data_IF_713751651910
#
_entry.id   IF_713751651910
#
_cell.length_a   1.000
_cell.length_b   1.000
_cell.length_c   1.000
_cell.angle_alpha   90.00
_cell.angle_beta   90.00
_cell.angle_gamma   90.00
#
_symmetry.space_group_name_H-M   'P 1'
#
loop_
_entity.id
_entity.type
_entity.pdbx_description
1 polymer ?
#
# COMPACT_ATOMS: atom_id res chain seq x y z
N UNK A 1 28.85 -7.06 -73.10
CA UNK A 1 30.40 -7.46 -73.47
C UNK A 1 31.20 -6.52 -73.12
N UNK A 2 31.73 -6.59 -71.99
CA UNK A 2 32.51 -7.99 -71.10
C UNK A 2 31.48 -8.52 -69.22
N UNK A 3 31.61 -9.38 -69.17
CA UNK A 3 31.12 -9.92 -67.53
C UNK A 3 32.30 -10.32 -66.84
N UNK A 4 31.64 -10.93 -65.83
CA UNK A 4 32.61 -11.32 -64.68
C UNK A 4 32.55 -10.18 -63.34
N UNK A 5 31.65 -10.50 -62.43
CA UNK A 5 32.16 -11.36 -60.82
C UNK A 5 30.83 -11.41 -59.55
N UNK A 6 30.68 -12.38 -59.60
CA UNK A 6 29.57 -12.75 -58.48
C UNK A 6 30.39 -12.82 -56.61
N UNK A 7 29.59 -12.05 -56.00
CA UNK A 7 29.89 -12.94 -54.47
C UNK A 7 29.26 -11.71 -53.60
N UNK A 8 28.66 -11.89 -51.96
CA UNK A 8 28.14 -13.46 -52.06
C UNK A 8 27.12 -13.18 -51.34
N UNK A 9 26.45 -14.32 -51.01
CA UNK A 9 25.36 -14.26 -49.91
C UNK A 9 25.65 -13.55 -48.86
N UNK A 10 24.87 -12.84 -48.23
CA UNK A 10 24.25 -12.31 -46.79
C UNK A 10 22.37 -13.04 -46.47
N UNK A 11 22.61 -14.33 -46.39
CA UNK A 11 21.67 -14.67 -45.41
C UNK A 11 21.44 -13.80 -43.99
N UNK A 12 20.42 -12.46 -44.13
CA UNK A 12 20.07 -12.49 -43.14
C UNK A 12 18.52 -12.60 -43.45
N UNK A 13 18.46 -14.41 -42.06
CA UNK A 13 16.92 -14.71 -41.67
C UNK A 13 16.37 -13.77 -40.75
N UNK A 14 15.68 -13.67 -41.24
CA UNK A 14 14.60 -12.82 -40.01
C UNK A 14 14.17 -13.12 -38.84
N UNK A 15 14.46 -12.62 -37.78
CA UNK A 15 13.52 -12.91 -36.39
C UNK A 15 12.62 -12.05 -36.57
N UNK A 16 11.19 -12.63 -36.79
CA UNK A 16 10.42 -12.00 -37.20
C UNK A 16 9.70 -12.13 -35.54
N UNK A 17 9.88 -11.02 -35.36
CA UNK A 17 8.97 -10.52 -34.09
C UNK A 17 7.27 -10.26 -34.45
N UNK A 18 6.60 -11.16 -33.33
CA UNK A 18 5.56 -11.53 -33.14
C UNK A 18 5.02 -11.12 -31.02
N UNK A 19 4.65 -10.02 -30.79
CA UNK A 19 3.74 -9.45 -29.55
C UNK A 19 2.41 -10.41 -29.50
N UNK A 20 2.21 -10.17 -28.14
CA UNK A 20 1.50 -10.35 -27.18
C UNK A 20 0.56 -11.87 -26.84
N UNK A 21 0.96 -12.03 -25.27
CA UNK A 21 -0.30 -12.85 -24.18
C UNK A 21 -0.47 -14.48 -24.68
N UNK A 22 0.22 -15.05 -25.15
CA UNK A 22 0.26 -16.28 -25.05
C UNK A 22 1.19 -16.90 -25.90
N UNK A 23 2.44 -16.72 -25.30
CA UNK A 23 3.94 -17.27 -25.60
C UNK A 23 3.80 -18.81 -25.09
N UNK A 24 3.61 -19.78 -25.61
CA UNK A 24 3.59 -20.97 -25.83
C UNK A 24 5.45 -21.27 -25.40
N UNK A 25 6.10 -20.91 -24.19
CA UNK A 25 7.00 -21.21 -24.13
C UNK A 25 7.75 -22.57 -24.38
N UNK A 26 8.36 -22.88 -25.83
CA UNK A 26 8.40 -23.76 -26.55
C UNK A 26 9.65 -23.97 -25.95
N UNK A 27 10.49 -25.79 -25.87
CA UNK A 27 11.30 -26.40 -25.12
C UNK A 27 12.21 -25.55 -26.46
N UNK A 28 13.75 -25.39 -25.67
CA UNK A 28 14.42 -25.17 -26.11
C UNK A 28 15.29 -26.18 -26.87
N UNK A 29 16.15 -26.02 -28.42
CA UNK A 29 16.73 -26.67 -28.63
C UNK A 29 18.47 -26.36 -28.16
N UNK A 30 18.90 -27.64 -28.46
CA UNK A 30 20.31 -27.39 -27.67
C UNK A 30 21.34 -26.30 -28.45
N UNK A 31 21.32 -26.04 -29.90
CA UNK A 31 21.50 -25.12 -30.70
C UNK A 31 20.73 -23.16 -29.80
N UNK A 32 19.81 -23.39 -29.48
CA UNK A 32 19.28 -22.20 -29.02
C UNK A 32 20.33 -21.57 -27.59
N UNK A 33 20.33 -22.97 -26.35
CA UNK A 33 20.93 -23.02 -25.62
C UNK A 33 22.25 -22.61 -25.54
N UNK A 34 22.88 -23.16 -26.65
CA UNK A 34 24.58 -22.61 -26.70
C UNK A 34 24.63 -21.03 -27.34
N UNK A 35 23.74 -20.71 -28.15
CA UNK A 35 23.63 -19.52 -28.77
C UNK A 35 23.08 -17.72 -27.29
N UNK A 36 22.25 -18.49 -27.08
CA UNK A 36 21.63 -17.91 -25.92
C UNK A 36 23.00 -18.02 -24.63
N UNK A 37 23.87 -18.72 -24.28
CA UNK A 37 25.17 -18.84 -23.12
C UNK A 37 26.02 -17.86 -23.65
N UNK A 38 26.33 -17.29 -25.09
CA UNK A 38 26.72 -16.45 -25.72
C UNK A 38 26.48 -14.53 -25.42
N UNK A 39 25.63 -15.03 -24.95
CA UNK A 39 24.56 -13.41 -25.25
C UNK A 39 24.14 -12.78 -23.67
N UNK A 40 23.92 -14.34 -23.03
CA UNK A 40 23.39 -13.73 -21.64
C UNK A 40 22.83 -12.72 -21.05
N UNK A 41 24.88 -12.37 -20.61
CA UNK A 41 25.20 -11.85 -20.16
C UNK A 41 25.22 -9.75 -20.57
N UNK A 42 24.54 -10.03 -21.81
CA UNK A 42 24.21 -8.81 -22.49
C UNK A 42 22.89 -8.50 -22.38
N UNK A 43 21.91 -9.85 -21.90
CA UNK A 43 20.08 -9.51 -22.18
C UNK A 43 19.62 -8.54 -21.67
N UNK A 44 18.84 -7.70 -22.33
CA UNK A 44 17.94 -6.86 -21.20
C UNK A 44 17.06 -7.47 -20.56
N UNK A 45 16.70 -6.68 -19.37
CA UNK A 45 15.80 -7.06 -17.98
C UNK A 45 14.41 -7.72 -18.82
N UNK A 46 13.80 -6.82 -19.42
CA UNK A 46 13.16 -7.32 -20.02
C UNK A 46 12.65 -8.37 -20.93
N UNK A 47 13.84 -9.06 -21.13
CA UNK A 47 14.04 -10.52 -22.20
C UNK A 47 14.27 -11.40 -21.11
N UNK A 48 14.89 -11.11 -20.35
CA UNK A 48 15.33 -12.46 -19.22
C UNK A 48 14.58 -12.81 -18.83
N UNK A 49 13.04 -12.71 -18.12
CA UNK A 49 12.20 -13.46 -17.50
C UNK A 49 11.43 -14.48 -18.78
N UNK A 50 11.40 -13.85 -19.58
CA UNK A 50 10.53 -15.00 -21.08
C UNK A 50 11.72 -16.37 -21.60
N UNK A 51 12.89 -15.34 -21.28
CA UNK A 51 14.36 -16.51 -21.48
C UNK A 51 14.23 -17.55 -20.38
N UNK A 52 14.18 -17.08 -19.13
CA UNK A 52 14.48 -17.95 -18.27
C UNK A 52 12.98 -18.94 -17.93
N UNK A 53 11.84 -18.27 -18.62
CA UNK A 53 10.64 -19.24 -18.57
C UNK A 53 10.97 -20.39 -19.45
N UNK A 54 11.13 -20.19 -20.56
CA UNK A 54 12.09 -21.15 -21.88
C UNK A 54 12.90 -22.00 -20.94
N UNK A 55 13.77 -21.67 -20.81
CA UNK A 55 14.91 -22.27 -20.19
C UNK A 55 13.84 -23.59 -19.09
N UNK A 56 13.49 -22.94 -17.95
CA UNK A 56 12.85 -24.34 -17.19
C UNK A 56 11.74 -24.43 -17.65
N UNK A 57 11.20 -24.55 -18.58
CA UNK A 57 10.38 -25.15 -19.49
C UNK A 57 10.62 -26.38 -20.08
N UNK A 58 12.00 -26.12 -20.68
CA UNK A 58 12.94 -27.02 -21.44
C UNK A 58 13.42 -28.14 -19.88
N UNK A 59 13.90 -27.86 -18.91
CA UNK A 59 14.21 -28.37 -17.66
C UNK A 59 12.80 -29.23 -17.34
N UNK A 60 11.79 -29.06 -17.02
CA UNK A 60 10.52 -29.40 -16.85
C UNK A 60 10.27 -30.63 -17.52
N UNK A 61 10.53 -30.36 -19.29
CA UNK A 61 10.25 -31.38 -20.07
C UNK A 61 11.17 -32.37 -20.20
N UNK A 62 12.23 -32.28 -19.78
CA UNK A 62 13.17 -33.17 -20.07
C UNK A 62 14.08 -33.19 -21.42
N UNK A 63 14.01 -32.03 -21.67
CA UNK A 63 14.48 -32.14 -23.45
C UNK A 63 16.54 -31.55 -23.24
N UNK A 64 17.31 -32.98 -23.87
CA UNK A 64 18.44 -33.10 -24.31
C UNK A 64 19.46 -33.03 -22.78
N UNK A 65 19.00 -33.49 -21.89
CA UNK A 65 19.81 -33.98 -20.89
C UNK A 65 20.96 -35.05 -21.06
N UNK A 66 21.25 -35.58 -21.94
CA UNK A 66 22.22 -36.68 -22.81
C UNK A 66 23.45 -36.59 -22.23
N UNK A 67 23.84 -34.94 -22.31
CA UNK A 67 25.14 -34.81 -22.21
C UNK A 67 25.25 -34.00 -20.94
N UNK A 68 26.19 -33.86 -20.32
CA UNK A 68 27.12 -32.89 -19.25
C UNK A 68 27.60 -31.70 -19.71
N UNK A 69 27.41 -31.32 -21.17
CA UNK A 69 27.67 -29.80 -21.72
C UNK A 69 26.31 -29.20 -21.91
N UNK A 70 25.10 -30.07 -22.16
CA UNK A 70 23.80 -29.47 -22.05
C UNK A 70 23.04 -29.01 -20.34
N UNK A 71 23.71 -30.45 -19.56
CA UNK A 71 23.49 -29.73 -18.53
C UNK A 71 24.15 -28.85 -17.24
N UNK A 72 25.64 -28.33 -17.90
CA UNK A 72 26.70 -27.62 -17.35
C UNK A 72 25.78 -25.81 -18.14
N UNK A 73 25.45 -25.69 -19.41
CA UNK A 73 24.69 -24.66 -20.22
C UNK A 73 22.86 -24.18 -19.11
N UNK A 74 22.40 -25.32 -18.61
CA UNK A 74 21.27 -24.90 -17.92
C UNK A 74 21.73 -24.02 -16.97
N UNK A 75 22.65 -25.20 -16.24
CA UNK A 75 23.27 -24.23 -14.64
C UNK A 75 24.00 -23.24 -14.65
N UNK A 76 24.71 -22.84 -15.97
CA UNK A 76 25.06 -21.92 -16.27
C UNK A 76 24.36 -20.55 -16.60
N UNK A 77 23.17 -20.74 -16.98
CA UNK A 77 21.95 -19.38 -17.27
C UNK A 77 21.04 -19.24 -16.33
N UNK A 78 20.72 -20.63 -15.37
CA UNK A 78 19.97 -20.77 -14.38
C UNK A 78 20.49 -19.81 -12.73
N UNK A 79 21.71 -19.73 -12.64
CA UNK A 79 22.88 -19.07 -12.31
C UNK A 79 22.61 -17.86 -12.52
N UNK A 80 22.31 -17.29 -13.85
CA UNK A 80 22.70 -16.03 -14.03
C UNK A 80 21.33 -14.96 -14.23
N UNK A 81 20.11 -15.85 -14.54
CA UNK A 81 19.25 -15.15 -14.60
C UNK A 81 18.23 -15.07 -13.34
N UNK A 82 17.74 -13.81 -12.78
CA UNK A 82 17.32 -14.00 -11.27
C UNK A 82 15.36 -14.30 -12.01
N UNK A 83 14.50 -15.72 -10.85
CA UNK A 83 13.42 -15.74 -11.12
C UNK A 83 13.08 -14.06 -10.63
N UNK A 84 12.03 -13.84 -11.87
CA UNK A 84 11.80 -12.43 -11.38
C UNK A 84 9.95 -12.70 -11.63
N UNK A 85 9.23 -13.65 -11.74
CA UNK A 85 8.00 -14.08 -12.14
C UNK A 85 6.79 -14.68 -11.70
N UNK A 86 5.77 -14.85 -11.51
CA UNK A 86 5.61 -15.88 -10.85
C UNK A 86 5.26 -17.12 -12.06
N UNK A 87 4.96 -16.94 -13.68
CA UNK A 87 5.31 -17.87 -14.34
C UNK A 87 6.46 -18.48 -14.48
N UNK A 88 7.54 -17.78 -13.96
CA UNK A 88 8.99 -18.23 -13.44
C UNK A 88 8.92 -18.97 -12.73
N UNK A 89 8.44 -18.76 -11.58
CA UNK A 89 8.22 -19.39 -10.10
C UNK A 89 7.71 -20.80 -10.38
N UNK A 90 6.69 -20.86 -10.72
CA UNK A 90 5.82 -21.99 -11.56
C UNK A 90 6.42 -23.05 -12.29
N UNK A 91 7.27 -22.33 -13.62
CA UNK A 91 8.46 -23.57 -14.19
C UNK A 91 9.81 -23.77 -13.59
N UNK A 92 10.11 -23.14 -12.37
CA UNK A 92 11.05 -23.49 -11.62
C UNK A 92 10.79 -24.85 -10.83
N UNK A 93 9.48 -24.84 -10.17
CA UNK A 93 8.68 -25.43 -9.24
C UNK A 93 8.52 -26.83 -10.21
N UNK A 94 8.05 -26.72 -11.53
CA UNK A 94 7.63 -27.73 -12.24
C UNK A 94 9.55 -28.53 -12.70
N UNK A 95 10.39 -27.33 -13.34
CA UNK A 95 11.79 -28.35 -13.15
C UNK A 95 12.55 -28.81 -11.47
N UNK A 96 12.42 -27.99 -10.34
CA UNK A 96 12.84 -28.82 -9.54
C UNK A 96 12.07 -30.05 -9.10
N UNK A 97 10.82 -30.58 -9.82
CA UNK A 97 9.97 -32.04 -9.34
C UNK A 97 10.73 -32.80 -10.33
N UNK A 98 11.34 -32.12 -11.52
CA UNK A 98 11.67 -33.13 -12.55
C UNK A 98 13.21 -33.77 -11.99
N UNK A 99 13.81 -32.68 -11.81
CA UNK A 99 15.06 -32.90 -11.10
C UNK A 99 15.00 -33.93 -9.96
N UNK A 100 14.25 -33.87 -9.03
CA UNK A 100 14.13 -34.52 -7.83
C UNK A 100 14.05 -35.71 -8.39
N UNK A 101 12.94 -36.75 -9.78
CA UNK A 101 12.77 -37.37 -10.08
C UNK A 101 14.08 -38.26 -10.85
N UNK A 102 14.94 -37.54 -11.09
CA UNK A 102 15.88 -37.73 -12.10
C UNK A 102 17.44 -38.09 -11.13
N UNK A 103 18.17 -39.43 -10.96
CA UNK A 103 19.18 -39.30 -10.20
C UNK A 103 20.57 -38.68 -11.18
N UNK A 104 20.61 -38.24 -11.89
CA UNK A 104 21.92 -37.46 -12.56
C UNK A 104 21.43 -36.12 -12.69
N UNK A 105 20.93 -35.18 -12.22
CA UNK A 105 20.59 -34.00 -12.10
C UNK A 105 20.89 -33.01 -10.82
N UNK A 106 21.86 -33.60 -9.79
CA UNK A 106 21.88 -33.15 -8.93
C UNK A 106 22.29 -31.69 -8.75
N UNK A 107 23.65 -31.37 -9.97
CA UNK A 107 24.45 -29.82 -10.01
C UNK A 107 22.82 -29.27 -10.63
N UNK A 108 22.13 -29.08 -11.35
CA UNK A 108 21.66 -28.60 -11.73
C UNK A 108 19.90 -28.07 -11.01
N UNK A 109 19.94 -29.21 -9.88
CA UNK A 109 18.69 -28.84 -8.84
C UNK A 109 19.49 -28.20 -7.76
N UNK A 110 20.30 -28.32 -7.69
CA UNK A 110 20.78 -27.35 -6.29
C UNK A 110 20.87 -25.77 -7.10
N UNK A 111 21.88 -25.69 -8.03
CA UNK A 111 21.83 -24.58 -8.93
C UNK A 111 20.40 -23.78 -9.07
N UNK A 112 19.38 -24.77 -9.13
CA UNK A 112 17.75 -24.37 -9.12
C UNK A 112 17.55 -23.67 -7.63
N UNK A 113 17.63 -24.14 -6.77
CA UNK A 113 17.73 -23.98 -5.38
C UNK A 113 18.30 -22.88 -5.17
N UNK A 114 19.31 -22.96 -5.20
CA UNK A 114 20.50 -21.29 -5.44
C UNK A 114 19.27 -20.34 -5.62
N UNK A 115 19.05 -20.66 -7.21
CA UNK A 115 18.39 -19.19 -7.82
C UNK A 115 17.19 -19.22 -7.13
N UNK A 116 16.65 -19.78 -7.02
CA UNK A 116 15.18 -19.62 -5.81
C UNK A 116 15.57 -18.77 -4.79
N UNK A 117 16.94 -19.61 -3.90
CA UNK A 117 16.90 -18.80 -2.69
C UNK A 117 17.59 -17.11 -3.18
N UNK A 118 18.42 -16.93 -3.78
CA UNK A 118 18.68 -15.61 -4.32
C UNK A 118 17.92 -14.54 -4.79
N UNK A 119 16.86 -15.01 -5.47
CA UNK A 119 15.44 -14.56 -5.80
C UNK A 119 14.58 -13.87 -4.56
N UNK A 120 14.63 -15.06 -3.54
CA UNK A 120 13.96 -14.55 -2.56
C UNK A 120 14.80 -13.59 -1.40
N UNK A 121 15.69 -13.88 -1.18
CA UNK A 121 16.54 -12.87 -0.30
C UNK A 121 16.63 -11.28 -1.57
N UNK A 122 16.31 -11.35 -2.81
CA UNK A 122 16.32 -10.08 -3.66
C UNK A 122 15.31 -9.16 -3.33
N UNK A 123 14.58 -10.32 -3.46
CA UNK A 123 12.90 -9.37 -3.15
C UNK A 123 12.61 -9.30 -1.51
N UNK A 124 13.64 -9.38 -0.55
CA UNK A 124 13.08 -8.80 0.78
C UNK A 124 11.60 -10.01 1.10
N UNK A 125 11.33 -11.03 1.13
CA UNK A 125 10.49 -11.69 1.46
C UNK A 125 10.96 -12.55 2.51
N UNK A 126 10.19 -12.81 3.26
CA UNK A 126 10.86 -13.70 4.94
C UNK A 126 11.54 -15.02 4.15
N UNK A 127 12.83 -15.24 4.87
CA UNK A 127 13.47 -16.80 4.70
C UNK A 127 12.62 -17.95 4.37
N UNK A 128 12.61 -18.38 2.96
CA UNK A 128 11.30 -19.75 3.04
C UNK A 128 11.66 -20.30 4.44
N UNK A 129 10.00 -20.60 4.52
CA UNK A 129 9.44 -21.15 5.37
C UNK A 129 10.04 -22.53 6.34
N UNK A 130 9.98 -23.25 7.30
CA UNK A 130 10.63 -24.27 7.46
C UNK A 130 10.18 -25.53 6.58
N UNK A 131 8.62 -25.21 6.41
CA UNK A 131 7.97 -26.23 6.03
C UNK A 131 7.94 -26.16 4.31
N UNK A 132 8.37 -25.07 3.55
CA UNK A 132 9.51 -24.91 2.60
C UNK A 132 10.26 -25.71 1.87
N UNK A 133 10.95 -25.26 2.97
CA UNK A 133 12.82 -26.31 2.72
C UNK A 133 12.58 -27.66 3.36
N UNK A 134 11.77 -28.16 3.91
CA UNK A 134 11.67 -29.08 4.34
C UNK A 134 10.85 -30.14 3.09
N UNK A 135 10.25 -29.83 1.88
CA UNK A 135 9.29 -29.65 1.22
C UNK A 135 10.88 -29.93 0.29
N UNK A 136 12.00 -29.21 -0.31
CA UNK A 136 12.82 -29.10 -0.67
C UNK A 136 14.04 -30.22 -0.40
N UNK A 137 14.09 -30.58 0.79
CA UNK A 137 14.74 -31.54 1.20
C UNK A 137 14.06 -33.24 1.03
N UNK A 138 12.89 -33.23 0.67
CA UNK A 138 12.42 -34.47 0.30
C UNK A 138 12.70 -34.54 -1.02
N UNK A 139 12.39 -33.87 -2.23
CA UNK A 139 12.57 -33.63 -3.63
C UNK A 139 14.29 -33.97 -3.62
N UNK A 140 15.35 -34.04 -3.20
CA UNK A 140 16.78 -33.89 -3.73
C UNK A 140 17.14 -35.14 -3.18
N UNK A 141 17.89 -35.20 -4.73
CA UNK A 141 17.52 -36.57 -5.81
C UNK A 141 19.01 -37.05 -5.25
N UNK A 142 20.28 -36.98 -4.50
CA UNK A 142 20.99 -37.39 -3.91
C UNK A 142 21.59 -37.02 -2.42
N UNK A 143 22.15 -37.78 -1.80
CA UNK A 143 22.97 -37.21 -0.45
C UNK A 143 23.69 -35.91 -0.59
N UNK A 144 24.68 -35.59 -1.39
CA UNK A 144 25.11 -34.32 -1.79
C UNK A 144 24.04 -33.38 -2.23
N UNK A 145 23.40 -33.45 -2.55
CA UNK A 145 22.05 -32.70 -2.38
C UNK A 145 21.87 -31.83 -1.25
N UNK A 146 21.57 -32.67 -0.38
CA UNK A 146 21.00 -32.86 1.35
C UNK A 146 21.93 -31.80 1.92
N UNK A 147 23.05 -31.90 1.66
CA UNK A 147 24.27 -31.88 2.41
C UNK A 147 24.20 -30.33 1.84
N UNK A 148 24.02 -29.85 0.58
CA UNK A 148 23.53 -28.56 -0.04
C UNK A 148 22.82 -28.10 0.60
N UNK A 149 21.74 -28.56 0.70
CA UNK A 149 20.47 -27.60 1.21
C UNK A 149 20.58 -27.50 2.75
N UNK A 150 21.22 -28.45 3.52
CA UNK A 150 21.80 -28.33 4.84
C UNK A 150 22.51 -27.43 5.25
N UNK A 151 23.69 -27.21 4.63
CA UNK A 151 24.52 -26.47 5.06
C UNK A 151 23.87 -24.76 3.98
N UNK A 152 23.04 -24.34 3.14
CA UNK A 152 22.50 -23.25 2.61
C UNK A 152 21.06 -22.76 3.94
N UNK A 153 20.62 -23.99 5.15
CA UNK A 153 19.85 -23.83 5.74
C UNK A 153 20.49 -23.29 7.02
N UNK A 154 21.51 -23.82 6.91
CA UNK A 154 22.68 -23.31 8.79
C UNK A 154 22.79 -21.73 7.96
N UNK A 155 23.56 -22.05 7.14
CA UNK A 155 23.98 -20.21 6.40
C UNK A 155 22.82 -19.00 6.75
N UNK A 156 21.84 -19.77 6.56
CA UNK A 156 20.77 -18.69 6.47
C UNK A 156 19.99 -18.89 8.01
N UNK A 157 20.51 -19.32 9.07
CA UNK A 157 20.01 -19.31 10.19
C UNK A 157 18.57 -20.11 10.75
N UNK A 158 18.62 -20.58 9.77
CA UNK A 158 17.21 -20.92 9.94
C UNK A 158 17.18 -22.24 10.86
N UNK A 159 15.83 -22.73 11.37
CA UNK A 159 15.84 -23.97 12.02
C UNK A 159 16.53 -25.44 11.33
N UNK A 160 17.34 -25.80 11.79
CA UNK A 160 18.01 -27.25 11.61
C UNK A 160 16.64 -28.25 10.60
N UNK A 161 16.39 -28.21 9.34
CA UNK A 161 15.43 -29.35 8.95
C UNK A 161 16.25 -30.37 9.02
N UNK A 162 15.54 -31.92 10.09
CA UNK A 162 15.71 -33.36 9.68
C UNK A 162 15.16 -34.00 9.23
N UNK A 163 15.55 -34.85 8.22
CA UNK A 163 14.28 -35.90 7.91
C UNK A 163 13.46 -36.66 8.65
N UNK A 164 12.52 -35.82 8.74
CA UNK A 164 11.48 -36.80 9.23
C UNK A 164 10.18 -37.14 8.93
N UNK A 165 10.02 -36.28 7.73
CA UNK A 165 8.69 -36.20 6.93
C UNK A 165 8.77 -37.01 5.81
N UNK A 166 7.73 -38.30 6.15
CA UNK A 166 8.15 -39.02 4.50
C UNK A 166 6.54 -39.19 4.11
N UNK A 167 5.47 -37.60 4.54
CA UNK A 167 4.38 -37.70 3.59
C UNK A 167 4.90 -36.93 2.26
N UNK A 168 3.24 -37.10 1.31
CA UNK A 168 3.36 -36.32 -0.08
C UNK A 168 3.69 -35.10 0.53
N UNK A 169 4.18 -34.38 -0.42
CA UNK A 169 4.45 -32.86 -0.90
C UNK A 169 2.89 -32.07 -0.37
N UNK A 170 2.86 -31.12 0.05
CA UNK A 170 1.43 -30.08 0.14
C UNK A 170 1.84 -29.28 -1.21
N UNK A 171 0.95 -29.83 -1.95
CA UNK A 171 1.15 -28.60 -2.86
C UNK A 171 1.35 -27.60 -3.25
N UNK A 172 -0.17 -27.08 -2.09
CA UNK A 172 -0.65 -25.51 -1.98
C UNK A 172 0.37 -24.93 -1.30
N UNK A 173 0.76 -25.38 -0.02
CA UNK A 173 1.54 -24.61 0.54
C UNK A 173 3.37 -24.33 -0.52
N UNK A 174 4.06 -25.32 -0.86
CA UNK A 174 5.01 -24.49 -2.04
C UNK A 174 4.70 -23.83 -3.03
N UNK A 175 3.62 -23.97 -3.56
CA UNK A 175 2.71 -23.68 -5.06
C UNK A 175 2.58 -21.84 -4.03
N UNK A 176 2.53 -21.72 -2.63
CA UNK A 176 1.74 -20.28 -2.02
C UNK A 176 3.19 -19.57 -1.93
N UNK A 177 3.93 -20.41 -1.46
CA UNK A 177 5.81 -19.92 -1.28
C UNK A 177 6.04 -19.01 -2.35
N UNK A 178 6.23 -19.93 -3.76
CA UNK A 178 6.80 -20.14 -5.00
C UNK A 178 6.01 -18.49 -5.62
N UNK A 179 4.73 -18.25 -5.29
CA UNK A 179 3.99 -17.36 -6.47
C UNK A 179 4.28 -16.16 -5.56
N UNK A 180 4.50 -16.11 -4.10
CA UNK A 180 5.52 -15.07 -3.66
C UNK A 180 6.18 -14.21 -3.86
N UNK A 181 7.10 -15.04 -4.72
CA UNK A 181 8.53 -15.05 -5.05
C UNK A 181 8.26 -14.34 -6.17
N UNK A 182 7.38 -14.59 -7.27
CA UNK A 182 6.53 -14.12 -8.36
C UNK A 182 6.30 -12.41 -8.65
N UNK A 183 5.64 -11.90 -7.13
CA UNK A 183 5.88 -11.22 -7.19
C UNK A 183 6.50 -9.93 -6.60
N UNK A 184 7.46 -10.07 -5.93
CA UNK A 184 8.50 -9.38 -5.99
C UNK A 184 8.91 -7.76 -6.61
N UNK A 185 9.10 -6.85 -5.94
CA UNK A 185 10.21 -5.79 -6.46
C UNK A 185 11.35 -6.01 -6.49
N UNK A 186 12.45 -5.93 -7.69
CA UNK A 186 13.63 -5.91 -7.80
C UNK A 186 14.14 -5.07 -7.45
N UNK A 187 13.93 -3.93 -6.97
CA UNK A 187 14.47 -2.51 -6.54
C UNK A 187 13.80 -1.59 -5.86
N UNK A 188 14.10 -0.98 -5.59
CA UNK A 188 12.95 0.91 -5.09
C UNK A 188 12.94 1.43 -6.61
N UNK A 189 13.56 1.31 -7.38
CA UNK A 189 13.20 2.03 -9.01
C UNK A 189 12.01 1.21 -9.39
N UNK A 190 12.50 -0.26 -9.43
CA UNK A 190 11.08 -1.39 -10.06
C UNK A 190 9.99 -0.97 -9.35
N UNK A 191 10.08 -1.03 -8.04
CA UNK A 191 8.67 -0.26 -7.20
C UNK A 191 8.27 0.52 -7.34
N UNK A 192 8.77 1.95 -7.62
CA UNK A 192 8.18 3.40 -8.10
C UNK A 192 8.30 3.52 -9.77
N UNK A 193 8.56 2.58 -10.38
CA UNK A 193 8.28 2.46 -11.93
C UNK A 193 6.68 1.39 -12.26
N UNK A 194 6.63 0.42 -11.47
CA UNK A 194 5.71 -0.50 -11.75
C UNK A 194 4.72 -0.68 -10.71
N UNK A 195 4.72 0.38 -10.38
CA UNK A 195 3.59 0.04 -9.52
C UNK A 195 2.42 -0.27 -10.07
N UNK A 196 1.99 0.30 -11.13
CA UNK A 196 0.54 0.48 -11.96
C UNK A 196 0.50 -1.04 -12.29
N UNK A 197 1.13 -1.36 -12.90
CA UNK A 197 1.80 -2.81 -13.53
C UNK A 197 1.58 -4.08 -12.50
N UNK A 198 2.17 -4.10 -11.02
CA UNK A 198 2.53 -5.65 -10.24
C UNK A 198 1.18 -5.04 -9.85
N UNK A 199 0.71 -6.38 -8.64
CA UNK A 199 -0.39 -6.11 -8.05
C UNK A 199 -0.03 -6.52 -6.57
N UNK A 200 0.35 -4.67 -6.45
CA UNK A 200 0.99 -4.53 -4.70
C UNK A 200 0.26 -4.84 -3.45
N UNK A 201 -1.08 -5.49 -3.69
CA UNK A 201 -2.00 -5.96 -2.74
C UNK A 201 -1.58 -7.34 -2.36
N UNK A 202 -1.10 -7.78 -2.86
CA UNK A 202 -0.73 -9.09 -2.48
C UNK A 202 0.71 -9.24 -1.19
N UNK A 203 0.06 -9.87 -0.37
CA UNK A 203 1.10 -9.47 1.18
C UNK A 203 2.32 -9.68 1.01
N UNK A 204 3.13 -10.37 0.22
CA UNK A 204 4.26 -10.59 0.01
C UNK A 204 4.79 -8.99 -0.82
N UNK A 205 3.95 -8.34 -1.31
CA UNK A 205 4.86 -7.34 -1.98
C UNK A 205 4.64 -6.10 -0.76
N UNK A 206 3.35 -5.98 -0.30
CA UNK A 206 2.89 -5.19 0.77
C UNK A 206 4.23 -5.36 1.79
N UNK A 207 4.61 -6.39 2.07
CA UNK A 207 6.07 -6.20 3.30
C UNK A 207 6.98 -6.40 2.85
N UNK A 208 7.71 -6.21 1.31
CA UNK A 208 8.61 -5.80 0.52
C UNK A 208 8.30 -4.51 0.73
N UNK A 209 7.49 -3.71 -0.10
CA UNK A 209 7.04 -2.57 0.03
C UNK A 209 7.48 -1.27 1.37
N UNK A 210 6.93 -2.01 2.37
CA UNK A 210 7.09 -1.41 4.07
C UNK A 210 8.57 -1.28 3.87
N UNK A 211 9.51 -2.15 3.91
CA UNK A 211 10.78 -2.71 3.75
C UNK A 211 11.41 -1.54 2.68
N UNK A 212 11.00 -0.96 1.47
CA UNK A 212 12.05 -0.58 0.53
C UNK A 212 11.14 1.30 1.35
N UNK A 213 9.61 1.26 1.45
CA UNK A 213 9.23 2.86 1.93
C UNK A 213 10.48 3.35 3.20
N UNK A 214 10.63 1.99 4.45
CA UNK A 214 11.34 2.68 4.98
C UNK A 214 12.73 2.65 4.85
N UNK A 215 13.24 2.14 4.01
CA UNK A 215 14.61 2.37 3.41
C UNK A 215 14.65 4.34 2.59
N UNK A 216 13.78 4.29 1.41
CA UNK A 216 13.25 5.41 0.90
C UNK A 216 13.38 6.70 2.01
N UNK A 217 12.54 7.06 3.30
CA UNK A 217 12.96 7.45 4.28
C UNK A 217 13.76 7.89 5.11
N UNK A 218 14.75 6.34 5.16
CA UNK A 218 15.84 6.73 6.29
C UNK A 218 17.31 6.87 5.39
N UNK A 219 17.22 6.92 3.88
CA UNK A 219 18.25 6.99 3.09
C UNK A 219 18.33 7.21 1.81
N UNK A 220 17.31 8.11 1.41
CA UNK A 220 17.16 8.38 0.07
C UNK A 220 16.30 9.65 -0.11
N UNK A 221 17.23 10.62 0.40
CA UNK A 221 16.14 11.92 1.24
C UNK A 221 16.24 12.64 -0.85
N UNK A 222 16.77 12.21 -1.37
CA UNK A 222 16.69 12.54 -2.51
C UNK A 222 15.33 12.22 -3.87
N UNK A 223 15.32 10.65 -3.51
CA UNK A 223 13.93 9.93 -4.03
C UNK A 223 12.95 10.69 -3.34
N UNK A 224 12.56 11.04 -2.18
CA UNK A 224 11.62 11.43 -1.61
C UNK A 224 10.96 12.92 -2.14
N UNK A 225 12.31 13.96 -2.49
CA UNK A 225 11.63 15.22 -3.27
C UNK A 225 11.22 15.02 -4.72
N UNK A 226 11.88 14.15 -5.23
CA UNK A 226 11.32 13.89 -6.91
C UNK A 226 10.49 13.01 -7.08
N UNK A 227 10.26 12.28 -6.31
CA UNK A 227 9.25 11.37 -6.39
C UNK A 227 8.24 11.33 -5.36
N UNK A 228 7.87 11.90 -4.61
CA UNK A 228 7.04 12.26 -3.30
C UNK A 228 5.20 12.00 -4.13
N UNK A 229 5.00 12.23 -5.03
CA UNK A 229 3.87 11.52 -6.15
C UNK A 229 3.85 10.17 -5.55
N UNK A 230 4.71 9.90 -6.58
CA UNK A 230 4.72 8.00 -6.69
C UNK A 230 4.49 6.92 -4.92
N UNK A 231 5.42 8.10 -3.97
CA UNK A 231 5.73 6.93 -3.16
C UNK A 231 3.98 7.56 -2.17
N UNK A 232 3.74 8.66 -2.42
CA UNK A 232 2.15 8.80 -1.95
C UNK A 232 1.34 8.08 -2.38
N UNK A 233 1.52 7.36 -3.50
CA UNK A 233 0.62 6.27 -4.52
C UNK A 233 0.91 4.72 -3.94
N UNK A 234 2.08 4.84 -3.22
CA UNK A 234 2.52 3.48 -3.11
C UNK A 234 2.26 3.54 -1.97
N UNK A 235 2.42 4.27 -0.31
CA UNK A 235 1.73 4.38 0.82
C UNK A 235 0.48 4.36 1.02
N UNK A 236 -0.41 4.91 0.33
CA UNK A 236 -2.19 4.75 0.13
C UNK A 236 -2.26 3.39 -0.15
N UNK A 237 -1.52 2.78 -1.74
CA UNK A 237 -2.30 1.35 -2.18
C UNK A 237 -1.88 0.74 -0.64
N UNK A 238 -0.56 0.47 -0.38
CA UNK A 238 -0.48 -0.56 0.96
C UNK A 238 -0.96 -0.33 2.50
N UNK A 239 -1.18 1.28 2.67
CA UNK A 239 -2.15 1.44 3.79
C UNK A 239 -0.80 1.91 4.80
N UNK A 240 0.57 1.83 4.12
CA UNK A 240 1.07 2.21 5.36
C UNK A 240 2.66 3.06 4.73
N UNK A 241 2.74 3.64 6.23
CA UNK A 241 3.96 4.64 5.92
C UNK A 241 4.38 4.83 7.06
N UNK A 242 6.27 4.71 6.96
CA UNK A 242 7.41 4.73 8.12
C UNK A 242 7.54 5.33 8.96
N UNK A 243 7.62 5.47 9.83
CA UNK A 243 7.39 6.51 11.34
C UNK A 243 8.67 7.60 10.74
N UNK A 244 9.47 6.79 10.40
CA UNK A 244 11.07 7.89 9.87
C UNK A 244 10.20 8.95 8.57
N UNK A 245 9.42 8.50 8.21
CA UNK A 245 8.84 9.24 7.00
C UNK A 245 8.56 10.97 7.45
N UNK A 246 8.25 10.67 9.08
CA UNK A 246 7.76 11.84 9.87
C UNK A 246 8.52 13.23 9.91
N UNK A 247 9.78 13.20 10.09
CA UNK A 247 10.59 14.63 10.27
C UNK A 247 10.27 14.91 8.77
N UNK A 248 10.37 14.50 7.82
CA UNK A 248 10.67 14.90 6.53
C UNK A 248 9.48 15.27 5.87
N UNK A 249 8.37 14.70 6.46
CA UNK A 249 6.78 14.67 5.96
C UNK A 249 6.72 16.37 6.49
N UNK A 250 7.07 16.44 8.05
CA UNK A 250 6.57 17.64 9.03
C UNK A 250 7.43 18.74 8.33
N UNK A 251 8.68 18.49 7.46
CA UNK A 251 9.19 19.56 6.83
C UNK A 251 8.73 20.29 5.89
N UNK A 252 8.19 19.29 4.69
CA UNK A 252 7.37 19.49 3.53
C UNK A 252 5.92 20.18 4.16
N UNK A 253 5.84 19.44 5.03
CA UNK A 253 4.33 20.43 5.25
C UNK A 253 4.89 22.24 6.04
N UNK A 254 5.51 22.35 6.50
CA UNK A 254 5.66 23.49 7.29
C UNK A 254 6.65 24.61 6.16
N UNK A 255 7.35 24.14 5.45
CA UNK A 255 8.64 24.72 4.93
C UNK A 255 7.70 25.30 3.10
N UNK A 256 6.78 24.86 2.58
CA UNK A 256 5.86 24.99 1.60
C UNK A 256 4.91 24.59 1.28
N UNK A 257 3.60 24.93 1.50
CA UNK A 257 2.27 24.87 1.34
C UNK A 257 1.64 25.05 -0.04
N UNK A 258 2.74 25.81 -0.80
CA UNK A 258 2.84 26.11 -2.49
C UNK A 258 2.96 25.01 -3.28
N UNK A 259 3.86 24.25 -2.71
CA UNK A 259 4.30 23.39 -3.67
C UNK A 259 3.35 22.14 -3.95
N UNK A 260 3.89 21.41 -4.97
CA UNK A 260 2.51 20.13 -5.73
C UNK A 260 2.93 19.31 -4.62
N UNK A 261 3.44 19.41 -3.75
CA UNK A 261 4.25 17.86 -3.14
C UNK A 261 3.18 17.74 -1.43
N UNK A 262 2.45 18.94 -1.44
CA UNK A 262 1.69 19.33 0.00
C UNK A 262 0.73 18.29 -0.42
N UNK A 263 0.01 17.82 -1.20
CA UNK A 263 -1.66 16.55 -0.55
C UNK A 263 -0.65 15.66 -0.53
N UNK A 264 0.31 15.11 -1.07
CA UNK A 264 1.20 13.84 -1.20
C UNK A 264 1.65 13.57 0.01
N UNK A 265 2.38 14.61 0.69
CA UNK A 265 2.59 14.68 1.80
C UNK A 265 1.72 14.51 3.33
N UNK A 266 0.16 15.24 3.13
CA UNK A 266 -0.89 14.91 3.78
C UNK A 266 -1.66 13.07 3.18
N UNK A 267 -1.41 12.75 2.29
CA UNK A 267 -1.61 11.57 2.23
C UNK A 267 -0.99 10.49 2.72
N UNK A 268 0.92 10.55 2.92
CA UNK A 268 1.42 9.83 3.43
C UNK A 268 1.25 9.58 5.29
N UNK A 269 0.61 11.40 5.57
CA UNK A 269 0.77 11.38 7.07
C UNK A 269 -0.57 10.59 7.16
N UNK A 270 -1.37 10.71 6.62
CA UNK A 270 -2.49 9.54 6.86
C UNK A 270 -2.43 8.36 6.99
N UNK A 271 -1.13 7.50 6.16
CA UNK A 271 -0.84 5.79 6.29
C UNK A 271 0.44 6.15 7.58
N UNK A 272 0.60 6.95 8.23
CA UNK A 272 1.51 6.81 8.92
C UNK A 272 1.73 5.34 10.00
N UNK A 273 2.49 4.71 10.18
CA UNK A 273 1.96 3.60 11.07
C UNK A 273 2.71 3.97 12.37
N UNK A 274 1.13 4.16 13.26
CA UNK A 274 1.22 4.44 14.49
C UNK A 274 1.31 3.53 15.56
N UNK A 275 2.22 2.41 15.70
CA UNK A 275 2.39 1.17 16.20
C UNK A 275 3.31 1.71 17.17
N UNK A 276 4.24 2.37 16.94
CA UNK A 276 5.32 2.93 17.60
C UNK A 276 5.61 4.47 18.03
N UNK A 277 4.47 5.09 17.36
CA UNK A 277 4.17 6.56 17.78
C UNK A 277 4.00 6.74 18.95
N UNK A 278 4.75 7.80 20.03
CA UNK A 278 4.48 7.90 21.32
C UNK A 278 2.95 9.30 21.20
N UNK A 279 2.44 9.26 22.33
CA UNK A 279 0.85 9.82 22.39
C UNK A 279 1.08 11.24 22.43
N UNK A 280 2.46 11.71 22.56
CA UNK A 280 2.69 12.91 22.63
C UNK A 280 3.27 13.53 21.11
N UNK A 281 4.03 12.64 20.61
CA UNK A 281 4.19 12.74 18.55
C UNK A 281 2.81 12.87 18.05
N UNK A 282 2.12 11.93 18.79
CA UNK A 282 0.84 12.16 17.98
C UNK A 282 0.44 13.19 18.14
N UNK A 283 -0.17 13.66 19.65
CA UNK A 283 -0.57 15.45 19.76
C UNK A 283 0.34 16.24 18.94
N UNK A 284 1.55 16.22 18.37
CA UNK A 284 2.33 17.49 17.75
C UNK A 284 2.19 17.51 16.65
N UNK A 285 2.23 16.62 16.05
CA UNK A 285 1.24 16.22 14.53
C UNK A 285 -0.04 16.84 14.61
N UNK A 286 -0.81 16.31 15.49
CA UNK A 286 -2.05 16.88 15.58
C UNK A 286 -1.92 18.51 15.14
N UNK A 287 -1.52 18.84 16.27
CA UNK A 287 -1.25 20.49 16.62
C UNK A 287 -0.86 21.14 15.02
N UNK A 288 0.18 20.42 14.34
CA UNK A 288 0.49 20.94 13.02
C UNK A 288 -0.09 20.91 12.09
N UNK A 289 -1.13 19.28 12.03
CA UNK A 289 -1.90 19.60 10.87
C UNK A 289 -2.76 20.44 10.96
N UNK A 290 -3.50 20.80 12.28
CA UNK A 290 -4.40 21.82 12.37
C UNK A 290 -3.85 23.33 12.27
N UNK A 291 -2.84 23.61 12.56
CA UNK A 291 -1.89 24.91 12.36
C UNK A 291 -1.78 25.05 10.86
N UNK A 292 -1.86 24.41 10.15
CA UNK A 292 -1.42 24.34 8.77
C UNK A 292 -2.95 25.03 7.72
N UNK A 293 -4.05 24.80 8.76
CA UNK A 293 -5.20 25.53 8.19
C UNK A 293 -4.88 27.25 8.09
N UNK A 294 -4.17 28.06 8.81
CA UNK A 294 -3.49 29.12 8.88
C UNK A 294 -2.93 29.75 7.68
N UNK A 295 -2.05 28.55 7.10
CA UNK A 295 -1.32 28.76 6.25
C UNK A 295 -1.60 28.61 4.81
N UNK A 296 -2.39 27.31 5.11
CA UNK A 296 -3.15 26.91 3.65
C UNK A 296 -4.62 26.34 3.92
N UNK A 297 -5.87 27.72 3.99
CA UNK A 297 -7.18 27.15 4.50
C UNK A 297 -7.70 26.55 2.83
N UNK A 298 -7.42 26.39 1.52
CA UNK A 298 -7.50 25.44 0.52
C UNK A 298 -7.77 24.24 0.98
N UNK A 299 -6.52 23.74 1.76
CA UNK A 299 -6.08 22.17 1.72
C UNK A 299 -6.69 21.84 3.18
N UNK A 300 -8.07 22.64 3.76
CA UNK A 300 -8.47 22.56 5.45
C UNK A 300 -9.07 21.21 5.51
N UNK A 301 -10.16 20.86 4.53
CA UNK A 301 -10.74 19.33 4.38
C UNK A 301 -9.76 18.70 3.93
N UNK A 302 -8.74 18.13 3.33
CA UNK A 302 -8.23 17.31 3.37
C UNK A 302 -6.74 17.73 4.54
N UNK A 303 -6.43 18.35 5.45
CA UNK A 303 -6.46 18.05 6.62
C UNK A 303 -7.29 17.70 7.61
N UNK A 304 -8.71 18.17 7.83
CA UNK A 304 -9.83 17.51 8.47
C UNK A 304 -9.60 15.63 8.03
N UNK A 305 -9.53 15.50 7.20
CA UNK A 305 -9.85 13.76 6.19
C UNK A 305 -8.30 13.36 7.14
N UNK A 306 -7.32 13.64 6.79
CA UNK A 306 -6.21 12.96 7.59
C UNK A 306 -6.10 12.73 9.05
N UNK A 307 -6.44 14.13 9.66
CA UNK A 307 -6.69 13.90 11.41
C UNK A 307 -8.03 12.64 11.48
N UNK A 308 -8.92 12.30 10.87
CA UNK A 308 -9.72 11.29 10.57
C UNK A 308 -9.05 9.49 10.81
N UNK A 309 -8.49 9.70 9.28
CA UNK A 309 -7.48 8.57 9.13
C UNK A 309 -6.95 8.22 10.69
N UNK A 310 -6.00 9.60 11.36
CA UNK A 310 -4.99 9.10 12.07
C UNK A 310 -5.84 8.82 13.40
N UNK A 311 -7.00 9.34 13.53
CA UNK A 311 -7.81 8.88 14.74
C UNK A 311 -8.62 7.64 14.58
N UNK A 312 -9.31 6.87 13.40
CA UNK A 312 -9.40 5.56 13.14
C UNK A 312 -8.55 4.62 13.92
N UNK A 313 -7.17 4.25 13.44
CA UNK A 313 -5.73 4.21 13.59
C UNK A 313 -5.57 4.23 15.08
N UNK A 314 -6.13 4.99 15.57
CA UNK A 314 -5.56 5.19 17.68
C UNK A 314 -6.67 3.98 18.13
N UNK A 315 -7.40 4.22 17.37
CA UNK A 315 -8.36 3.32 18.07
C UNK A 315 -8.46 2.28 18.69
N UNK A 316 -7.01 1.20 17.68
CA UNK A 316 -6.60 0.23 17.84
C UNK A 316 -5.19 -0.07 18.25
N UNK A 317 -4.07 0.68 18.35
CA UNK A 317 -3.36 1.11 18.78
C UNK A 317 -2.61 1.84 19.94
N UNK A 318 -3.89 2.04 21.08
CA UNK A 318 -3.30 2.94 22.46
C UNK A 318 -4.19 2.01 23.52
N UNK A 319 -3.43 2.12 25.01
CA UNK A 319 -4.11 2.06 25.50
C UNK A 319 -5.35 2.64 25.68
N UNK A 320 -6.94 2.46 26.45
CA UNK A 320 -8.26 2.90 26.64
C UNK A 320 -7.64 4.59 27.36
N UNK A 321 -6.84 4.44 28.58
CA UNK A 321 -6.75 6.12 28.92
C UNK A 321 -5.98 6.91 28.25
N UNK A 322 -4.83 6.12 27.06
CA UNK A 322 -4.17 7.41 26.30
C UNK A 322 -5.37 7.59 25.17
N UNK A 323 -6.14 7.29 24.91
CA UNK A 323 -7.29 7.07 23.61
C UNK A 323 -8.04 8.08 24.17
N UNK A 324 -8.71 7.84 25.52
CA UNK A 324 -9.46 9.11 26.14
C UNK A 324 -8.89 10.31 26.20
N UNK A 325 -7.18 10.50 26.59
CA UNK A 325 -6.47 11.68 26.55
C UNK A 325 -6.77 12.70 25.55
N UNK A 326 -6.06 11.80 24.15
CA UNK A 326 -5.71 11.97 22.91
C UNK A 326 -7.06 12.52 22.15
N UNK A 327 -8.09 11.68 22.85
CA UNK A 327 -9.90 12.46 22.17
C UNK A 327 -10.02 13.70 22.82
N UNK A 328 -9.57 13.86 24.26
CA UNK A 328 -10.00 15.08 24.70
C UNK A 328 -9.17 16.46 24.63
N UNK A 329 -8.16 16.12 24.10
CA UNK A 329 -7.16 17.04 23.88
C UNK A 329 -7.45 17.41 22.34
N UNK A 330 -7.76 16.80 21.14
CA UNK A 330 -8.38 17.03 19.83
C UNK A 330 -10.23 17.34 20.11
N UNK A 331 -10.70 17.52 21.18
CA UNK A 331 -11.73 17.87 21.24
C UNK A 331 -11.42 19.27 21.76
N UNK A 332 -10.16 19.94 22.84
CA UNK A 332 -10.31 21.00 22.75
C UNK A 332 -9.83 21.91 21.38
N UNK A 333 -9.01 20.90 20.98
CA UNK A 333 -8.15 21.75 19.51
C UNK A 333 -9.41 21.65 18.92
N UNK A 334 -10.52 21.26 18.61
CA UNK A 334 -11.64 21.53 17.64
C UNK A 334 -12.48 22.69 18.27
N UNK A 335 -12.43 22.81 19.54
CA UNK A 335 -13.00 24.24 20.19
C UNK A 335 -12.15 25.45 19.10
N UNK A 336 -10.83 25.29 19.68
CA UNK A 336 -10.58 26.27 19.31
C UNK A 336 -10.36 26.72 17.58
N UNK A 337 -10.61 25.80 16.69
CA UNK A 337 -10.45 25.38 15.52
C UNK A 337 -12.15 26.65 15.41
N UNK A 338 -13.18 25.66 15.66
CA UNK A 338 -14.34 25.93 15.94
C UNK A 338 -14.69 27.75 16.21
N UNK A 339 -14.05 28.14 17.25
CA UNK A 339 -13.99 29.66 17.37
C UNK A 339 -13.33 30.53 16.54
N UNK A 340 -12.11 30.36 15.37
CA UNK A 340 -11.81 30.63 14.78
C UNK A 340 -11.91 31.02 13.32
N UNK A 341 -13.00 29.89 13.13
CA UNK A 341 -13.54 29.28 11.89
C UNK A 341 -14.04 29.91 11.46
N UNK A 342 -14.66 31.23 10.67
CA UNK A 342 -15.69 31.88 10.22
C UNK A 342 -16.20 31.92 8.61
N UNK A 343 -15.23 30.95 7.90
CA UNK A 343 -15.85 30.79 6.44
C UNK A 343 -16.83 29.66 6.38
N UNK A 344 -17.81 29.83 5.07
CA UNK A 344 -19.14 29.09 5.79
C UNK A 344 -18.55 27.32 4.90
N UNK A 345 -17.59 27.45 3.90
CA UNK A 345 -17.01 25.93 3.41
C UNK A 345 -16.13 25.02 4.29
N UNK A 346 -15.52 26.03 5.37
CA UNK A 346 -14.73 25.40 6.38
C UNK A 346 -15.63 25.14 7.68
N UNK A 347 -16.86 25.85 7.65
CA UNK A 347 -17.78 25.56 9.29
C UNK A 347 -18.35 24.29 8.59
N UNK A 348 -18.53 24.15 7.29
CA UNK A 348 -19.26 22.28 6.70
C UNK A 348 -18.49 21.73 6.53
N UNK A 349 -17.54 21.81 6.67
CA UNK A 349 -15.63 21.04 6.63
C UNK A 349 -16.04 20.11 8.17
N UNK A 350 -16.05 21.35 9.17
CA UNK A 350 -15.88 20.83 10.54
C UNK A 350 -16.96 20.76 11.19
N UNK A 351 -17.76 20.74 10.89
CA UNK A 351 -19.34 20.41 11.25
C UNK A 351 -19.32 18.82 10.63
N UNK A 352 -18.73 18.39 9.38
CA UNK A 352 -19.24 16.88 9.12
C UNK A 352 -18.17 16.24 9.76
N UNK A 353 -17.02 17.00 10.06
CA UNK A 353 -15.85 16.14 11.09
C UNK A 353 -16.27 15.98 12.43
N UNK A 354 -16.98 17.06 12.95
CA UNK A 354 -17.75 16.76 14.07
C UNK A 354 -18.53 15.43 14.02
N UNK A 355 -19.23 15.70 13.01
CA UNK A 355 -20.31 14.48 13.24
C UNK A 355 -19.81 12.95 13.00
N UNK A 356 -18.79 13.03 12.26
CA UNK A 356 -17.47 11.25 11.96
C UNK A 356 -17.31 11.48 13.42
N UNK A 357 -16.09 12.31 14.13
CA UNK A 357 -16.27 11.82 15.59
C UNK A 357 -17.26 11.30 16.75
N UNK A 358 -18.48 11.85 16.28
CA UNK A 358 -19.06 11.05 17.05
C UNK A 358 -20.13 9.88 16.69
N UNK A 359 -20.10 9.22 15.58
CA UNK A 359 -20.30 8.17 14.47
C UNK A 359 -18.95 7.39 14.88
N UNK A 360 -17.82 7.74 15.44
CA UNK A 360 -16.56 6.58 15.86
C UNK A 360 -16.87 6.97 17.54
N UNK A 361 -17.84 7.85 18.10
CA UNK A 361 -18.15 7.00 19.48
C UNK A 361 -17.36 8.33 20.88
N UNK A 362 -16.82 9.33 19.66
CA UNK A 362 -16.27 10.36 20.67
C UNK A 362 -17.45 11.49 20.81
N UNK A 363 -18.11 11.83 21.83
CA UNK A 363 -19.15 12.60 22.06
C UNK A 363 -18.12 14.32 22.21
N UNK A 364 -18.25 15.47 21.47
CA UNK A 364 -18.03 16.35 21.19
C UNK A 364 -19.04 16.72 22.39
N UNK A 365 -18.16 17.95 23.22
CA UNK A 365 -18.65 18.95 24.27
C UNK A 365 -19.56 19.61 23.79
N UNK A 366 -20.50 19.84 24.41
CA UNK A 366 -21.78 21.01 24.82
C UNK A 366 -21.51 22.08 23.48
N UNK A 367 -19.83 22.82 24.41
CA UNK A 367 -19.38 23.90 24.28
C UNK A 367 -18.82 23.91 22.35
N UNK A 368 -18.72 23.00 21.97
CA UNK A 368 -17.82 22.88 20.20
C UNK A 368 -19.46 23.69 20.01
N UNK A 369 -20.58 22.91 19.79
CA UNK A 369 -22.06 22.67 19.12
C UNK A 369 -22.59 24.38 19.74
N UNK A 370 -22.38 24.93 20.35
CA UNK A 370 -22.46 26.20 21.07
C UNK A 370 -21.73 27.46 20.08
N UNK A 371 -20.43 27.17 20.11
CA UNK A 371 -19.17 27.90 19.56
C UNK A 371 -19.50 27.59 17.74
N UNK A 372 -19.71 26.15 16.98
CA UNK A 372 -20.25 26.64 15.81
C UNK A 372 -21.35 26.88 15.61
N UNK A 373 -22.50 27.27 16.21
CA UNK A 373 -23.65 28.07 16.26
C UNK A 373 -23.54 29.41 16.44
N UNK A 374 -22.83 29.61 17.16
CA UNK A 374 -22.65 31.23 17.19
C UNK A 374 -21.48 31.87 16.83
N UNK A 375 -20.68 30.66 15.66
CA UNK A 375 -19.95 31.66 14.49
C UNK A 375 -20.74 31.10 13.39
N UNK A 376 -21.68 30.76 13.07
CA UNK A 376 -22.15 29.98 11.65
C UNK A 376 -22.68 31.21 11.04
N UNK A 377 -22.12 31.13 9.81
CA UNK A 377 -22.24 32.45 8.75
C UNK A 377 -23.73 32.32 7.99
N UNK A 378 -24.33 30.87 8.19
CA UNK A 378 -25.31 30.68 7.29
C UNK A 378 -26.40 30.01 8.23
N UNK A 379 -27.99 29.90 7.85
CA UNK A 379 -28.55 29.06 8.48
C UNK A 379 -28.43 27.60 7.89
N UNK A 380 -27.79 27.32 6.84
CA UNK A 380 -27.85 25.84 6.69
C UNK A 380 -26.33 25.38 7.33
N UNK A 381 -25.52 26.31 8.07
CA UNK A 381 -24.51 25.50 8.98
C UNK A 381 -25.06 25.05 10.25
N UNK A 382 -25.83 26.03 10.44
CA UNK A 382 -26.97 25.64 11.68
C UNK A 382 -28.12 24.70 11.60
N UNK A 383 -28.31 24.38 10.32
CA UNK A 383 -29.65 23.25 10.17
C UNK A 383 -28.76 21.86 10.05
N UNK A 384 -27.40 21.69 9.45
CA UNK A 384 -26.28 20.74 9.87
C UNK A 384 -25.95 20.26 11.50
N UNK A 385 -25.89 21.21 12.42
CA UNK A 385 -25.51 20.81 13.66
C UNK A 385 -26.86 20.26 14.24
N UNK A 386 -28.31 21.41 13.56
CA UNK A 386 -28.98 20.59 14.30
C UNK A 386 -29.53 19.32 13.95
N UNK A 387 -29.12 18.37 12.54
CA UNK A 387 -29.41 17.46 12.15
C UNK A 387 -28.57 16.30 13.26
N UNK A 388 -26.86 16.78 13.65
CA UNK A 388 -26.43 16.12 14.53
C UNK A 388 -27.03 16.10 15.80
N UNK A 389 -27.45 17.58 16.89
CA UNK A 389 -28.46 17.50 17.93
C UNK A 389 -29.55 16.24 17.67
N UNK A 390 -30.23 16.66 16.75
CA UNK A 390 -31.58 15.43 16.97
C UNK A 390 -30.79 14.43 16.61
N UNK A 391 -30.15 13.81 15.93
CA UNK A 391 -29.37 12.18 16.20
C UNK A 391 -28.88 11.97 17.89
N UNK A 392 -28.00 12.74 18.06
CA UNK A 392 -27.70 12.81 19.16
C UNK A 392 -28.86 12.48 20.20
N UNK A 393 -30.04 13.36 20.49
CA UNK A 393 -30.81 13.12 20.98
C UNK A 393 -32.06 11.51 20.63
N UNK A 394 -31.88 11.35 19.07
CA UNK A 394 -32.88 9.83 19.27
C UNK A 394 -31.82 8.74 19.78
N UNK A 395 -30.60 9.14 20.21
CA UNK A 395 -29.24 8.11 20.92
C UNK A 395 -29.16 8.20 22.35
N UNK A 396 -30.64 8.99 23.15
CA UNK A 396 -31.03 8.81 24.32
C UNK A 396 -30.16 10.20 24.64
N UNK A 397 -30.08 11.42 23.99
CA UNK A 397 -29.36 12.34 25.14
C UNK A 397 -30.61 13.57 25.20
N UNK A 398 -30.61 14.06 25.84
CA UNK A 398 -32.07 15.31 26.71
C UNK A 398 -31.75 16.37 25.48
N UNK A 399 -32.61 16.64 25.56
CA UNK A 399 -33.00 18.05 25.00
C UNK A 399 -32.25 19.37 25.51
N UNK A 400 -31.38 19.95 25.03
CA UNK A 400 -30.88 20.90 25.92
C UNK A 400 -31.53 22.27 25.56
N UNK A 401 -32.49 23.10 26.47
CA UNK A 401 -32.74 23.98 26.42
C UNK A 401 -32.43 25.22 26.11
N UNK A 402 -31.03 25.74 26.36
CA UNK A 402 -29.84 26.62 26.11
C UNK A 402 -29.67 26.56 24.81
N UNK A 403 -29.14 25.08 24.26
CA UNK A 403 -28.88 25.32 23.49
C UNK A 403 -29.84 25.58 22.07
N UNK A 404 -31.07 25.20 22.01
CA UNK A 404 -32.45 25.53 21.50
C UNK A 404 -32.74 26.77 21.55
N UNK A 405 -32.65 27.55 22.66
CA UNK A 405 -32.64 28.99 22.48
C UNK A 405 -31.43 29.59 21.83
N UNK A 406 -30.51 28.96 21.52
CA UNK A 406 -29.57 29.72 20.67
C UNK A 406 -29.38 29.48 18.86
N UNK A 407 -30.05 28.59 18.98
CA UNK A 407 -30.35 27.92 17.61
C UNK A 407 -31.56 29.23 17.24
N UNK A 408 -32.45 29.31 18.16
CA UNK A 408 -33.47 30.26 17.94
C UNK A 408 -33.22 31.62 17.81
N UNK A 409 -32.46 31.75 18.45
CA UNK A 409 -31.45 33.21 18.38
C UNK A 409 -30.93 33.70 16.99
N UNK A 410 -30.12 32.22 16.87
CA UNK A 410 -29.41 32.69 15.82
C UNK A 410 -30.38 33.02 13.97
N UNK A 411 -31.21 31.84 13.74
CA UNK A 411 -31.90 31.64 12.84
C UNK A 411 -32.76 32.52 12.78
N UNK A 412 -33.27 33.89 13.74
CA UNK A 412 -33.64 34.78 13.90
C UNK A 412 -33.00 36.50 12.87
N UNK A 413 -31.34 36.09 13.02
CA UNK A 413 -30.69 36.88 11.95
C UNK A 413 -31.24 36.39 10.12
N UNK A 414 -31.45 35.30 10.24
CA UNK A 414 -31.87 34.94 8.55
C UNK A 414 -33.47 35.05 8.32
N UNK A 415 -34.23 34.67 9.78
CA UNK A 415 -35.73 34.44 9.54
C UNK A 415 -36.30 35.71 10.53
N UNK A 416 -36.37 36.71 10.50
CA UNK A 416 -36.52 37.76 11.41
C UNK A 416 -37.93 37.89 11.87
N UNK A 417 -38.48 38.26 13.13
CA UNK A 417 -40.16 37.97 13.70
C UNK A 417 -40.77 39.01 12.87
N UNK A 418 -42.16 39.01 12.40
CA UNK A 418 -43.07 39.89 12.33
C UNK A 418 -43.93 39.87 13.25
N UNK A 419 -44.60 41.13 14.01
CA UNK A 419 -45.50 41.60 15.19
C UNK A 419 -46.76 40.81 14.41
N UNK A 420 -47.18 40.26 13.07
CA UNK A 420 -48.33 39.82 12.45
C UNK A 420 -48.28 38.23 12.81
N UNK A 421 -49.35 37.47 13.33
CA UNK A 421 -49.26 36.05 14.08
C UNK A 421 -49.16 35.88 12.39
N UNK A 422 -49.88 35.77 11.25
CA UNK A 422 -50.09 35.14 9.72
C UNK A 422 -48.77 34.73 9.27
N UNK A 423 -47.76 36.19 9.28
CA UNK A 423 -46.62 35.97 8.77
C UNK A 423 -45.60 35.02 9.91
N UNK A 424 -45.82 34.86 10.93
CA UNK A 424 -45.32 33.67 12.17
C UNK A 424 -45.34 32.53 11.40
N UNK A 425 -46.20 32.21 11.20
CA UNK A 425 -46.73 30.82 10.19
C UNK A 425 -46.56 31.03 9.36
N UNK A 426 -46.17 31.63 8.13
CA UNK A 426 -45.79 31.42 6.54
C UNK A 426 -44.17 31.37 6.66
N UNK A 427 -43.58 31.80 7.88
CA UNK A 427 -41.98 31.71 8.21
C UNK A 427 -41.89 30.16 8.79
N UNK A 428 -42.71 29.96 9.58
CA UNK A 428 -42.14 28.50 10.34
C UNK A 428 -42.22 27.52 9.18
N UNK A 429 -43.35 27.62 8.12
CA UNK A 429 -43.35 26.79 7.16
C UNK A 429 -42.15 27.19 6.41
N UNK A 430 -41.72 28.25 6.46
CA UNK A 430 -40.78 28.48 5.00
C UNK A 430 -39.39 27.64 5.68
N UNK A 431 -38.79 27.74 7.34
CA UNK A 431 -38.26 27.20 8.54
C UNK A 431 -38.18 25.59 7.25
N UNK A 432 -39.85 25.10 7.92
CA UNK A 432 -39.83 23.15 7.80
C UNK A 432 -39.39 23.18 6.24
N UNK A 433 -39.65 23.83 5.42
CA UNK A 433 -39.39 23.40 3.98
C UNK A 433 -37.84 23.57 3.51
N UNK A 434 -37.31 24.74 4.12
CA UNK A 434 -35.91 24.94 3.86
C UNK A 434 -34.40 24.60 4.54
N UNK A 435 -35.02 24.15 6.12
CA UNK A 435 -34.48 23.97 6.89
C UNK A 435 -34.82 22.81 8.00
N UNK A 436 -35.20 21.76 7.45
CA UNK A 436 -36.01 20.79 8.38
C UNK A 436 -35.31 20.39 9.59
N UNK A 437 -34.41 20.10 9.73
CA UNK A 437 -33.16 20.24 10.96
C UNK A 437 -33.59 21.57 11.95
N UNK A 438 -33.44 22.24 11.27
CA UNK A 438 -33.81 23.57 12.29
C UNK A 438 -35.45 23.59 12.60
N UNK A 439 -36.10 23.27 11.85
CA UNK A 439 -37.63 23.06 12.41
C UNK A 439 -37.86 22.30 13.15
N UNK A 440 -37.13 20.82 13.18
CA UNK A 440 -37.27 19.94 13.88
C UNK A 440 -37.00 19.80 15.01
N UNK A 441 -35.24 20.77 15.39
CA UNK A 441 -34.90 20.90 16.73
C UNK A 441 -35.65 22.20 17.44
N UNK A 442 -36.05 22.93 17.00
CA UNK A 442 -36.74 24.10 17.72
C UNK A 442 -38.16 24.31 17.77
N UNK A 443 -38.61 23.30 17.21
CA UNK A 443 -40.32 22.98 17.70
C UNK A 443 -41.21 22.34 18.25
N UNK A 444 -39.70 21.29 19.15
CA UNK A 444 -40.58 19.99 20.02
C UNK A 444 -40.74 20.95 21.70
N UNK A 445 -40.15 21.98 21.32
CA UNK A 445 -41.02 22.89 23.38
C UNK A 445 -41.97 23.23 22.67
#
# INVERSE_FOLDING_TARGET
MNPDQPSPDRGTESIKMANRDEECYLPMTPDELNDLRKVIDKLPSSRQNGVLCRVLESVSHGVNFNGPSCQDMYVYIVQRLPISSIDACRRTYAALKRCGRERNMTKLFNSLVESLLRSLQQTLIDQLTVDDLNQLVIAAPEAESLDFINEVIDENRILPVRRFYTGPLDENKAYQALESAGYGFNSIEDLLECIESKNIEHPGCIKQARVMLLSIFSRHDDLVERQMKTISVVTNRIGYCPLEALPVLVNILRCNHRRTDYPFALACVGNLDLAALDANEFLNLTILLLQLRHYAPVFFKEVLITLNKLFDKVSNSYSIQERKNIQNKVLDMLLEIAINTREKECQLQLVAFTEKLQRQGVQPNRDIYVTLIDNANSVSVINQICGILLRLEEGGAKPDRKLIAKVNKAVLTWYPVSKKRKRTNERLELIRHEQPNVYNYTNRT
#
